data_IF_957449567563
#
_entry.id   IF_957449567563
#
_cell.length_a   1.000
_cell.length_b   1.000
_cell.length_c   1.000
_cell.angle_alpha   90.00
_cell.angle_beta   90.00
_cell.angle_gamma   90.00
#
_symmetry.space_group_name_H-M   'P 1'
#
loop_
_entity.id
_entity.type
_entity.pdbx_description
1 polymer ?
#
# COMPACT_ATOMS: atom_id res chain seq x y z
N UNK A 1 -16.83 10.89 13.46
CA UNK A 1 -15.89 11.59 13.16
C UNK A 1 -14.78 11.34 12.20
N UNK A 2 -14.40 10.57 12.26
CA UNK A 2 -13.11 9.94 11.03
C UNK A 2 -13.50 10.04 9.74
N UNK A 3 -14.41 9.21 9.47
CA UNK A 3 -15.45 9.50 8.13
C UNK A 3 -15.10 10.78 7.38
N UNK A 4 -15.65 12.06 8.35
CA UNK A 4 -15.55 13.21 8.43
C UNK A 4 -14.74 13.81 8.01
N UNK A 5 -13.52 13.88 8.76
CA UNK A 5 -12.03 14.55 8.73
C UNK A 5 -11.91 13.89 7.10
N UNK A 6 -11.99 13.00 6.83
CA UNK A 6 -11.30 12.33 5.46
C UNK A 6 -12.17 12.93 4.38
N UNK A 7 -13.42 12.77 4.25
CA UNK A 7 -14.25 13.51 3.65
C UNK A 7 -14.01 14.99 3.03
N UNK A 8 -13.55 16.10 4.39
CA UNK A 8 -12.93 17.25 4.34
C UNK A 8 -11.67 17.49 3.38
N UNK A 9 -10.87 16.27 3.67
CA UNK A 9 -9.93 15.75 2.91
C UNK A 9 -9.60 15.68 1.53
N UNK A 10 -10.54 14.81 1.18
CA UNK A 10 -10.34 14.67 -0.04
C UNK A 10 -11.37 15.60 -1.01
N UNK A 11 -12.17 16.38 -0.46
CA UNK A 11 -12.80 17.42 -1.15
C UNK A 11 -11.78 18.69 -0.83
N UNK A 12 -10.62 19.15 -0.52
CA UNK A 12 -9.78 20.20 -0.15
C UNK A 12 -8.55 19.40 -1.04
N UNK A 13 -8.84 17.88 -1.04
CA UNK A 13 -7.72 17.67 -2.47
C UNK A 13 -8.32 17.99 -3.75
N UNK A 14 -9.38 17.27 -3.66
CA UNK A 14 -10.08 18.02 -5.19
C UNK A 14 -10.15 19.02 -5.77
N UNK A 15 -10.21 19.90 -4.99
CA UNK A 15 -10.25 21.41 -5.29
C UNK A 15 -9.01 22.05 -5.40
N UNK A 16 -7.92 21.22 -4.88
CA UNK A 16 -6.75 22.17 -4.89
C UNK A 16 -5.67 22.19 -6.35
N UNK A 17 -6.59 21.24 -7.48
CA UNK A 17 -5.61 21.17 -8.43
C UNK A 17 -4.63 20.28 -8.25
N UNK A 18 -4.15 19.78 -7.32
CA UNK A 18 -2.60 18.80 -6.98
C UNK A 18 -3.08 18.11 -7.67
N UNK A 19 -2.24 16.97 -8.23
CA UNK A 19 -1.59 15.58 -8.55
C UNK A 19 -1.20 14.89 -7.34
N UNK A 20 -0.53 15.39 -6.08
CA UNK A 20 -0.79 14.31 -5.02
C UNK A 20 -0.46 15.71 -3.54
N UNK A 21 -1.48 14.81 -2.90
CA UNK A 21 -1.13 15.49 -1.04
C UNK A 21 -1.14 14.46 -0.57
N UNK A 22 -0.48 14.99 1.00
CA UNK A 22 -0.62 14.46 2.20
C UNK A 22 -2.28 14.36 2.90
N UNK A 23 -2.84 13.33 3.39
CA UNK A 23 -3.78 13.46 4.20
C UNK A 23 -4.22 13.52 5.62
N UNK A 24 -2.83 12.18 5.97
CA UNK A 24 -2.69 12.13 7.11
C UNK A 24 -1.17 12.02 7.22
N UNK A 25 -0.55 12.59 8.41
CA UNK A 25 0.92 12.64 8.47
C UNK A 25 0.82 12.15 9.93
N UNK A 26 2.73 11.60 10.35
CA UNK A 26 2.82 10.95 11.51
C UNK A 26 2.49 12.23 12.36
N UNK A 27 2.52 11.86 13.63
CA UNK A 27 2.47 12.11 14.76
C UNK A 27 3.63 13.16 15.30
N UNK A 28 4.92 12.55 15.08
CA UNK A 28 6.53 12.62 15.61
C UNK A 28 6.87 13.37 13.53
N UNK A 29 8.06 14.37 14.09
CA UNK A 29 8.50 14.48 12.68
C UNK A 29 9.43 13.48 12.61
N UNK A 30 9.53 12.94 11.52
CA UNK A 30 10.36 11.51 11.16
C UNK A 30 11.57 12.14 11.43
N UNK A 31 12.56 11.26 11.97
CA UNK A 31 13.94 11.54 11.97
C UNK A 31 14.27 11.59 10.43
N UNK A 32 14.94 12.06 10.15
CA UNK A 32 15.16 12.32 8.32
C UNK A 32 15.95 11.32 7.61
N UNK A 33 14.41 10.62 6.72
CA UNK A 33 14.20 9.08 6.29
C UNK A 33 14.84 9.06 5.26
N UNK A 34 15.72 8.22 5.01
CA UNK A 34 16.80 7.76 4.19
C UNK A 34 16.04 6.77 3.19
N UNK A 35 14.95 6.54 3.09
CA UNK A 35 13.89 5.64 2.26
C UNK A 35 12.53 5.83 2.82
N UNK A 36 12.04 6.18 1.50
CA UNK A 36 10.40 6.26 1.32
C UNK A 36 10.10 4.81 0.70
N UNK A 37 8.97 3.36 1.86
CA UNK A 37 8.81 2.77 0.92
C UNK A 37 7.22 2.99 0.50
N UNK A 38 6.30 2.98 -0.19
CA UNK A 38 5.18 3.26 -0.92
C UNK A 38 4.29 2.27 -1.12
N UNK A 39 3.09 1.74 -0.15
CA UNK A 39 2.24 0.80 -0.60
C UNK A 39 1.38 1.25 -1.70
N UNK A 40 0.62 1.40 -2.53
CA UNK A 40 0.13 1.64 -3.58
C UNK A 40 -1.08 0.46 -3.55
N UNK A 41 -2.57 0.81 -3.20
CA UNK A 41 -3.58 -0.44 -3.26
C UNK A 41 -4.98 0.80 -3.61
N UNK A 42 -5.66 -0.19 -3.94
CA UNK A 42 -7.13 0.28 -3.29
C UNK A 42 -8.07 0.58 -2.34
N UNK A 43 -7.14 -0.13 -1.08
CA UNK A 43 -7.67 -0.22 0.10
C UNK A 43 -8.74 -0.50 0.13
N UNK A 44 -9.83 -1.55 -0.41
CA UNK A 44 -10.82 -1.38 -0.55
C UNK A 44 -11.72 -3.11 0.45
N UNK A 45 -11.51 -3.52 1.62
CA UNK A 45 -10.57 -2.76 2.63
C UNK A 45 -9.41 -2.87 2.36
N UNK A 46 -8.33 -2.45 3.11
CA UNK A 46 -6.71 -2.63 3.83
C UNK A 46 -7.40 -3.77 4.76
N UNK A 47 -6.22 -5.11 4.91
CA UNK A 47 -6.76 -5.88 5.34
C UNK A 47 -4.88 -6.51 5.74
N UNK A 48 -5.14 -8.11 6.54
CA UNK A 48 -3.47 -8.78 6.88
C UNK A 48 -2.49 -8.75 5.69
N UNK A 49 -3.41 -8.93 4.49
CA UNK A 49 -2.10 -9.02 3.28
C UNK A 49 -1.45 -7.59 3.36
N UNK A 50 -2.26 -6.78 3.08
CA UNK A 50 -1.47 -5.26 3.02
C UNK A 50 -0.51 -4.69 4.31
N UNK A 51 -1.16 -5.39 5.67
CA UNK A 51 -0.46 -5.26 7.08
C UNK A 51 1.01 -5.76 6.70
N UNK A 52 0.54 -7.33 6.57
CA UNK A 52 1.82 -8.13 6.90
C UNK A 52 2.65 -7.39 5.62
N UNK A 53 2.63 -7.10 4.19
CA UNK A 53 3.39 -6.11 3.25
C UNK A 53 4.07 -5.34 3.63
N UNK A 54 3.88 -4.22 4.34
CA UNK A 54 3.89 -3.07 4.63
C UNK A 54 5.18 -3.29 5.69
N UNK A 55 4.36 -4.47 6.89
CA UNK A 55 5.63 -4.63 8.05
C UNK A 55 7.07 -5.34 7.56
N UNK A 56 7.22 -6.44 6.58
CA UNK A 56 7.97 -7.17 6.22
C UNK A 56 8.82 -6.14 5.39
N UNK A 57 8.06 -5.40 5.00
CA UNK A 57 9.02 -4.69 3.73
C UNK A 57 9.74 -3.16 4.74
N UNK A 58 9.20 -2.91 5.78
CA UNK A 58 9.46 -2.20 6.80
C UNK A 58 10.65 -2.38 7.72
N UNK A 59 10.88 -3.95 8.07
CA UNK A 59 11.31 -4.82 8.84
C UNK A 59 12.59 -5.07 7.84
N UNK A 60 12.81 -5.13 6.48
CA UNK A 60 14.09 -5.34 5.70
C UNK A 60 15.06 -4.32 5.41
N UNK A 61 16.05 -5.44 5.67
CA UNK A 61 17.58 -4.30 5.39
C UNK A 61 18.01 -3.99 4.25
N UNK A 62 17.63 -2.92 3.28
CA UNK A 62 17.70 -2.03 2.40
C UNK A 62 19.42 -2.34 1.89
N UNK A 63 20.30 -2.50 2.71
CA UNK A 63 21.35 -1.85 2.44
C UNK A 63 21.76 -0.68 3.18
N UNK A 64 21.27 -0.04 3.28
CA UNK A 64 21.62 1.43 3.94
C UNK A 64 21.50 1.37 5.50
N UNK A 65 22.80 1.54 5.96
CA UNK A 65 23.48 1.67 7.43
C UNK A 65 21.94 2.46 8.25
N UNK A 66 21.64 1.90 9.29
CA UNK A 66 20.23 2.08 10.04
C UNK A 66 19.93 3.36 9.78
N UNK A 67 18.86 3.80 9.60
CA UNK A 67 18.27 4.80 8.90
C UNK A 67 16.73 4.95 9.06
N UNK A 68 15.61 5.49 9.29
CA UNK A 68 14.53 5.69 9.69
C UNK A 68 13.63 5.49 8.41
N UNK A 69 12.80 3.92 8.33
CA UNK A 69 11.93 3.89 6.85
C UNK A 69 10.63 4.58 7.13
N UNK A 70 10.07 5.24 6.12
CA UNK A 70 8.81 6.13 6.09
C UNK A 70 7.82 5.59 5.13
N UNK A 71 7.05 4.90 6.14
CA UNK A 71 5.60 4.12 5.00
C UNK A 71 4.60 4.96 4.22
N UNK A 72 4.36 5.42 3.41
CA UNK A 72 3.27 6.24 2.40
C UNK A 72 2.80 4.87 2.01
N UNK A 73 1.30 4.95 2.46
CA UNK A 73 -0.24 4.25 2.53
C UNK A 73 -0.70 5.79 1.15
N UNK A 74 -0.74 5.25 -0.19
CA UNK A 74 -1.06 5.51 -1.58
C UNK A 74 -2.25 4.89 -1.77
N UNK A 75 -3.42 6.22 -1.92
CA UNK A 75 -5.07 6.10 -2.67
C UNK A 75 -4.77 6.68 -3.64
N UNK A 76 -5.32 6.17 -5.08
CA UNK A 76 -5.61 7.28 -6.19
C UNK A 76 -6.79 6.85 -6.00
N UNK A 77 -7.13 8.36 -6.52
CA UNK A 77 -8.86 9.16 -6.60
C UNK A 77 -9.39 8.79 -8.07
N UNK A 78 -8.07 8.28 -8.84
CA UNK A 78 -8.86 7.73 -10.20
C UNK A 78 -8.58 6.32 -10.53
N UNK A 79 -7.96 5.36 -9.02
CA UNK A 79 -7.54 4.17 -9.51
C UNK A 79 -9.21 3.10 -10.60
N UNK A 80 -8.57 2.15 -10.66
CA UNK A 80 -9.40 1.19 -11.79
C UNK A 80 -10.10 0.27 -10.79
N UNK A 81 -11.14 0.76 -10.03
CA UNK A 81 -11.99 -0.39 -9.38
C UNK A 81 -12.74 -0.56 -9.66
N UNK A 82 -13.06 -2.25 -9.88
CA UNK A 82 -14.59 -2.93 -10.06
C UNK A 82 -15.54 -1.51 -10.22
N UNK A 83 -16.68 -1.60 -10.98
CA UNK A 83 -17.96 -0.97 -10.96
C UNK A 83 -18.83 -1.62 -10.17
N UNK A 84 -18.28 -2.99 -9.73
CA UNK A 84 -19.36 -3.51 -9.42
C UNK A 84 -19.07 -4.93 -8.49
N UNK A 85 -18.80 -5.46 -7.18
CA UNK A 85 -19.90 -4.58 -6.57
C UNK A 85 -19.16 -2.93 -6.02
N UNK A 86 -19.77 -2.65 -5.94
CA UNK A 86 -19.92 -0.80 -5.72
C UNK A 86 -18.50 -0.71 -4.54
N UNK A 87 -17.47 0.42 -5.00
CA UNK A 87 -16.35 -0.38 -3.32
C UNK A 87 -16.70 1.06 -2.17
N UNK A 88 -16.31 1.02 -1.28
CA UNK A 88 -16.48 1.37 -0.17
C UNK A 88 -16.02 3.18 -0.77
N UNK A 89 -16.65 3.94 -0.40
CA UNK A 89 -16.45 5.50 -0.85
C UNK A 89 -14.88 6.14 -0.01
N UNK A 90 -14.57 6.62 -1.29
CA UNK A 90 -12.97 7.07 -0.90
C UNK A 90 -12.49 7.50 0.78
N UNK A 91 -13.25 8.33 1.60
CA UNK A 91 -13.09 8.56 2.66
C UNK A 91 -13.40 7.61 4.21
N UNK A 92 -14.29 6.75 3.81
CA UNK A 92 -14.28 5.37 4.35
C UNK A 92 -13.34 4.70 4.28
N UNK A 93 -12.78 4.31 2.86
CA UNK A 93 -11.15 3.63 2.52
C UNK A 93 -10.14 4.69 3.17
N UNK A 94 -10.12 5.70 2.98
CA UNK A 94 -8.98 6.44 3.85
C UNK A 94 -9.31 6.24 5.56
N UNK A 95 -10.24 6.11 5.96
CA UNK A 95 -10.59 6.17 7.57
C UNK A 95 -10.10 4.50 7.96
N UNK A 96 -10.42 3.75 6.99
CA UNK A 96 -9.59 2.20 7.41
C UNK A 96 -8.23 2.51 7.48
N UNK A 97 -7.66 2.94 6.30
CA UNK A 97 -6.19 3.36 5.97
C UNK A 97 -5.56 3.68 6.91
N UNK A 98 -5.99 4.89 7.87
CA UNK A 98 -5.76 5.98 9.05
C UNK A 98 -5.20 4.29 10.34
N UNK A 99 -6.56 4.00 10.16
CA UNK A 99 -6.49 2.75 11.42
C UNK A 99 -5.33 1.76 11.10
N UNK A 100 -5.26 1.19 9.95
CA UNK A 100 -3.87 0.64 9.30
C UNK A 100 -2.54 1.22 9.99
N UNK A 101 -2.87 2.78 9.61
CA UNK A 101 -1.69 3.46 9.85
C UNK A 101 -1.05 3.77 11.04
N UNK A 102 -2.13 4.09 11.99
CA UNK A 102 -2.40 3.67 13.38
C UNK A 102 -1.44 2.32 14.25
N UNK A 103 -1.64 1.17 13.43
CA UNK A 103 -1.58 0.28 14.26
C UNK A 103 0.23 -0.05 13.58
N UNK A 104 0.35 0.32 13.02
CA UNK A 104 1.54 0.63 12.03
C UNK A 104 2.64 1.41 12.80
N UNK A 105 2.28 2.36 12.97
CA UNK A 105 3.05 3.39 13.92
C UNK A 105 3.41 3.34 15.32
N UNK A 106 2.84 1.75 15.85
CA UNK A 106 3.46 1.81 17.14
C UNK A 106 4.53 0.68 16.97
N UNK A 107 5.00 0.86 15.85
CA UNK A 107 7.10 0.12 16.18
C UNK A 107 7.90 1.24 15.31
N UNK A 108 7.95 2.70 16.14
CA UNK A 108 8.61 3.64 15.88
C UNK A 108 8.69 3.69 14.31
N UNK A 109 7.82 3.66 13.59
CA UNK A 109 7.83 3.70 11.53
C UNK A 109 6.78 5.28 11.79
N UNK A 110 7.26 5.81 10.74
CA UNK A 110 6.39 7.20 10.32
C UNK A 110 5.61 6.43 9.31
N UNK A 111 4.47 6.61 9.32
CA UNK A 111 3.32 6.34 8.06
C UNK A 111 2.61 8.14 8.02
N UNK A 112 2.76 7.82 6.60
CA UNK A 112 1.38 8.73 6.02
C UNK A 112 0.79 8.21 5.18
N UNK A 113 -0.48 9.02 4.82
CA UNK A 113 -1.18 8.72 3.59
C UNK A 113 -1.72 9.95 2.76
N UNK A 114 -1.31 9.45 1.34
CA UNK A 114 -1.13 10.16 0.18
C UNK A 114 -2.23 9.74 -0.37
N UNK A 115 -2.70 10.44 -1.00
CA UNK A 115 -3.88 11.04 -2.46
C UNK A 115 -3.09 11.35 -3.41
N UNK A 116 -3.73 10.80 -4.88
CA UNK A 116 -2.58 11.26 -5.73
C UNK A 116 -4.26 11.04 -7.31
N UNK A 117 -3.93 11.88 -8.14
CA UNK A 117 -4.86 11.95 -9.53
C UNK A 117 -4.55 10.87 -10.30
N UNK A 118 -3.61 10.32 -10.31
CA UNK A 118 -2.77 9.42 -11.47
C UNK A 118 -3.14 7.80 -11.28
N UNK A 119 -3.38 7.29 -12.24
CA UNK A 119 -3.50 5.96 -12.30
C UNK A 119 -2.14 4.99 -12.61
N UNK A 120 -1.38 5.48 -13.03
CA UNK A 120 0.04 4.50 -13.60
C UNK A 120 1.06 5.12 -12.60
N UNK A 121 1.70 3.99 -12.10
CA UNK A 121 2.94 3.84 -11.48
C UNK A 121 3.61 5.43 -11.12
N UNK A 122 4.20 5.26 -12.54
CA UNK A 122 5.30 6.30 -13.00
C UNK A 122 5.13 7.43 -13.02
N UNK A 123 3.73 8.18 -13.19
CA UNK A 123 2.74 9.11 -13.02
C UNK A 123 2.49 9.37 -11.18
N UNK A 124 2.42 8.45 -10.84
CA UNK A 124 2.73 8.66 -9.56
C UNK A 124 3.71 8.72 -8.81
N UNK A 125 4.66 8.20 -8.81
CA UNK A 125 5.87 8.36 -8.57
C UNK A 125 6.67 10.15 -8.90
N UNK A 126 5.99 10.10 -10.19
CA UNK A 126 6.65 11.76 -10.44
C UNK A 126 6.18 12.70 -9.34
N UNK A 127 4.92 12.44 -9.05
CA UNK A 127 3.65 13.47 -8.65
C UNK A 127 4.10 13.58 -6.94
N UNK A 128 4.92 12.35 -6.63
CA UNK A 128 5.65 12.34 -4.91
C UNK A 128 6.54 13.04 -5.10
N UNK A 129 7.64 12.72 -6.01
CA UNK A 129 8.98 13.28 -6.58
C UNK A 129 9.02 14.72 -6.57
N UNK A 130 7.98 15.81 -6.97
CA UNK A 130 7.36 17.12 -7.21
C UNK A 130 7.17 17.25 -5.58
N UNK A 131 6.04 16.80 -5.24
CA UNK A 131 5.73 16.83 -3.52
C UNK A 131 6.90 17.21 -2.80
N UNK A 132 7.67 16.05 -2.70
CA UNK A 132 9.19 16.36 -1.99
C UNK A 132 10.05 16.74 -2.35
N UNK A 133 10.22 17.55 -3.25
CA UNK A 133 11.46 18.28 -3.90
C UNK A 133 10.58 19.84 -3.28
N UNK A 134 9.45 20.13 -3.57
CA UNK A 134 9.19 21.44 -2.79
C UNK A 134 8.78 21.48 -1.15
N UNK A 135 9.70 20.39 -0.53
CA UNK A 135 9.52 19.89 0.89
C UNK A 135 10.79 20.02 1.46
N UNK A 136 11.75 21.18 1.82
CA UNK A 136 12.51 21.10 2.25
C UNK A 136 13.61 20.42 3.31
N UNK A 137 12.18 18.99 3.93
CA UNK A 137 12.77 18.45 4.97
C UNK A 137 12.76 17.11 4.47
N UNK A 138 12.69 16.79 3.14
CA UNK A 138 13.31 15.31 2.58
C UNK A 138 14.39 15.53 1.31
N UNK A 139 14.82 16.43 1.85
CA UNK A 139 16.12 16.45 -0.08
C UNK A 139 17.42 15.92 0.31
N UNK A 140 17.23 14.63 -0.66
CA UNK A 140 18.55 14.79 -1.90
C UNK A 140 17.95 14.71 -3.48
N UNK A 141 18.50 15.08 -3.79
CA UNK A 141 18.30 14.87 -5.51
C UNK A 141 18.77 13.81 -5.95
N UNK A 142 17.65 13.20 -6.49
CA UNK A 142 17.00 12.03 -7.57
C UNK A 142 16.30 12.54 -8.25
N UNK A 143 16.62 13.03 -9.61
CA UNK A 143 16.04 12.57 -10.80
C UNK A 143 17.19 12.69 -11.85
N UNK A 144 16.63 10.73 -11.45
CA UNK A 144 16.76 10.38 -13.30
C UNK A 144 16.27 9.00 -12.82
N UNK A 145 16.08 8.17 -14.12
CA UNK A 145 15.15 6.97 -14.35
C UNK A 145 14.75 6.12 -13.04
N UNK A 146 13.11 5.96 -13.83
CA UNK A 146 12.65 5.78 -12.00
C UNK A 146 13.03 4.35 -11.50
N UNK A 147 13.32 3.55 -12.39
CA UNK A 147 13.79 2.02 -12.12
C UNK A 147 15.13 2.02 -11.21
N UNK A 148 15.65 3.18 -12.07
CA UNK A 148 17.32 3.30 -11.00
C UNK A 148 17.12 3.35 -10.07
N UNK A 149 16.09 4.57 -9.33
CA UNK A 149 16.43 4.97 -8.06
C UNK A 149 15.01 4.21 -7.53
N UNK A 150 14.27 3.19 -7.75
CA UNK A 150 13.18 2.58 -7.02
C UNK A 150 13.35 1.22 -7.08
N UNK A 151 13.11 0.57 -5.47
CA UNK A 151 13.15 -0.84 -5.69
C UNK A 151 11.40 -1.30 -5.44
N UNK A 152 11.28 -2.77 -5.90
CA UNK A 152 10.48 -3.20 -5.81
C UNK A 152 10.58 -4.22 -4.98
N UNK A 153 9.56 -4.21 -3.65
CA UNK A 153 9.76 -5.09 -2.55
C UNK A 153 8.15 -5.88 -3.11
N UNK A 154 8.53 -7.10 -3.12
CA UNK A 154 7.37 -8.22 -3.31
C UNK A 154 6.86 -9.32 -2.63
N UNK A 155 5.99 -9.51 -1.58
CA UNK A 155 5.67 -11.00 -1.02
C UNK A 155 5.48 -12.05 -1.90
N UNK A 156 5.70 -12.79 -1.78
CA UNK A 156 5.06 -14.19 -2.65
C UNK A 156 3.65 -14.53 -2.15
N UNK A 157 2.86 -14.66 -3.35
CA UNK A 157 2.00 -15.34 -3.09
C UNK A 157 1.40 -16.77 -3.00
N UNK A 158 2.54 -17.95 -3.75
CA UNK A 158 2.51 -18.84 -4.08
C UNK A 158 1.37 -19.99 -2.83
N UNK A 159 0.85 -20.18 -3.55
CA UNK A 159 -0.22 -21.45 -2.51
C UNK A 159 0.45 -22.46 -2.42
N UNK A 160 1.59 -22.75 -3.59
CA UNK A 160 2.76 -24.16 -3.75
C UNK A 160 3.66 -23.69 -3.42
N UNK A 161 4.85 -24.90 -3.29
CA UNK A 161 5.93 -24.75 -3.11
C UNK A 161 6.78 -24.67 -4.70
N UNK A 162 5.84 -25.14 -5.84
CA UNK A 162 5.50 -24.69 -6.86
C UNK A 162 6.08 -23.60 -7.57
N UNK A 163 4.19 -22.98 -7.32
CA UNK A 163 4.31 -21.29 -8.13
C UNK A 163 5.43 -20.81 -7.08
N UNK A 164 6.15 -21.11 -6.29
CA UNK A 164 7.48 -20.15 -5.37
C UNK A 164 8.01 -20.33 -6.01
N UNK A 165 8.62 -21.58 -6.66
CA UNK A 165 9.84 -22.30 -7.58
C UNK A 165 9.81 -20.97 -8.94
N UNK A 166 8.75 -20.96 -9.60
CA UNK A 166 7.73 -20.59 -10.64
C UNK A 166 8.11 -18.73 -10.39
N UNK A 167 7.90 -18.06 -9.53
CA UNK A 167 8.28 -16.69 -9.17
C UNK A 167 9.45 -16.76 -8.88
N UNK A 168 10.48 -17.49 -8.41
CA UNK A 168 11.43 -17.06 -8.21
C UNK A 168 12.35 -17.44 -9.29
N UNK A 169 12.17 -18.13 -10.37
CA UNK A 169 12.75 -18.78 -11.62
C UNK A 169 12.15 -17.28 -12.20
N UNK A 170 11.56 -16.49 -12.38
CA UNK A 170 10.89 -15.35 -13.10
C UNK A 170 12.08 -14.57 -13.08
N UNK A 171 12.52 -14.14 -11.83
CA UNK A 171 13.46 -13.00 -11.29
C UNK A 171 14.82 -13.65 -11.98
N UNK A 172 15.51 -15.48 -12.15
CA UNK A 172 16.21 -15.56 -12.49
C UNK A 172 16.15 -15.17 -14.04
N UNK A 173 15.04 -15.43 -15.13
CA UNK A 173 14.87 -15.30 -16.14
C UNK A 173 14.86 -13.61 -16.69
N UNK A 174 14.64 -12.38 -15.88
CA UNK A 174 14.87 -11.59 -15.67
C UNK A 174 16.36 -10.78 -15.96
N UNK A 175 17.33 -11.55 -14.74
CA UNK A 175 18.62 -11.45 -14.38
C UNK A 175 19.17 -11.79 -15.69
N UNK A 176 19.17 -13.05 -16.41
CA UNK A 176 19.47 -13.84 -17.65
C UNK A 176 19.28 -13.12 -19.06
N UNK A 177 17.80 -12.23 -18.84
CA UNK A 177 17.88 -11.54 -19.82
C UNK A 177 16.71 -12.63 -20.76
N UNK A 178 16.28 -12.94 -20.33
CA UNK A 178 14.75 -14.17 -21.18
C UNK A 178 14.01 -13.13 -21.76
N UNK A 179 13.64 -12.05 -21.19
CA UNK A 179 12.59 -11.58 -21.16
C UNK A 179 13.67 -10.01 -22.74
N UNK A 180 12.97 -9.86 -23.88
CA UNK A 180 14.28 -8.59 -24.40
C UNK A 180 13.41 -7.23 -24.06
N UNK A 181 12.50 -7.09 -23.75
CA UNK A 181 12.03 -5.98 -23.48
C UNK A 181 12.18 -5.30 -21.87
N UNK A 182 12.48 -6.47 -21.29
CA UNK A 182 12.65 -6.20 -19.28
C UNK A 182 14.49 -5.90 -19.80
N UNK A 183 14.85 -4.79 -18.92
CA UNK A 183 15.78 -4.62 -18.85
C UNK A 183 17.01 -6.09 -18.14
N UNK A 184 17.63 -6.45 -17.91
CA UNK A 184 18.45 -7.46 -17.01
C UNK A 184 18.85 -6.58 -15.56
N UNK A 185 19.12 -5.69 -15.84
CA UNK A 185 19.81 -4.32 -14.64
C UNK A 185 18.38 -4.51 -13.51
N UNK A 186 17.14 -4.63 -13.77
CA UNK A 186 16.24 -4.63 -13.15
C UNK A 186 15.87 -5.85 -11.67
N UNK A 187 16.42 -6.87 -12.62
CA UNK A 187 16.17 -7.89 -11.31
C UNK A 187 17.28 -7.10 -9.67
N UNK A 188 18.06 -6.69 -9.68
CA UNK A 188 19.22 -6.31 -9.20
C UNK A 188 17.80 -5.45 -7.75
N UNK A 189 17.05 -4.30 -8.90
CA UNK A 189 15.99 -3.88 -7.60
C UNK A 189 15.03 -4.65 -7.27
N UNK A 190 14.48 -6.00 -7.59
CA UNK A 190 13.24 -6.53 -7.18
C UNK A 190 14.00 -7.41 -5.85
N UNK A 191 13.20 -7.36 -5.04
CA UNK A 191 13.29 -7.63 -3.66
C UNK A 191 11.93 -9.13 -3.36
N UNK A 192 12.38 -9.99 -3.78
CA UNK A 192 11.32 -11.22 -3.62
C UNK A 192 11.28 -11.72 -1.96
N UNK A 193 10.99 -11.77 -1.24
CA UNK A 193 10.31 -12.56 0.03
C UNK A 193 9.50 -13.44 -0.08
N UNK A 194 9.80 -14.03 1.25
CA UNK A 194 8.38 -14.77 1.68
C UNK A 194 8.44 -15.05 3.40
N UNK A 195 7.02 -14.87 3.60
CA UNK A 195 6.80 -15.11 5.14
C UNK A 195 6.97 -16.42 5.59
N UNK A 196 8.03 -16.80 6.12
CA UNK A 196 8.64 -17.58 6.63
C UNK A 196 7.68 -18.96 7.45
N UNK A 197 6.53 -17.78 8.37
CA UNK A 197 5.82 -19.04 9.43
C UNK A 197 4.18 -18.58 8.90
N UNK A 198 3.93 -18.45 7.62
CA UNK A 198 2.65 -18.02 7.42
C UNK A 198 2.14 -18.06 5.88
N UNK A 199 2.85 -18.77 5.11
CA UNK A 199 2.89 -18.56 3.64
C UNK A 199 2.11 -18.68 3.12
N UNK A 200 0.99 -19.84 3.54
CA UNK A 200 -0.70 -20.05 2.41
C UNK A 200 -1.41 -19.19 2.96
N UNK A 201 -1.29 -18.98 4.25
CA UNK A 201 -2.74 -17.88 4.61
C UNK A 201 -2.42 -16.49 4.11
N UNK A 202 -1.39 -15.75 4.09
CA UNK A 202 -1.39 -14.64 4.12
C UNK A 202 -1.60 -14.20 2.48
N UNK A 203 -0.98 -14.89 1.46
CA UNK A 203 -1.17 -14.71 0.14
C UNK A 203 -2.18 -14.92 -0.06
N UNK A 204 -3.22 -15.52 0.21
CA UNK A 204 -4.31 -16.17 -0.19
C UNK A 204 -5.47 -14.82 -0.09
N UNK A 205 -5.09 -13.79 1.09
CA UNK A 205 -6.15 -12.81 1.74
C UNK A 205 -6.27 -11.80 0.38
N UNK A 206 -7.41 -11.27 0.27
CA UNK A 206 -7.60 -10.37 -0.83
C UNK A 206 -8.80 -9.46 -0.35
N UNK A 207 -9.09 -8.41 -0.69
CA UNK A 207 -10.02 -7.49 -0.32
C UNK A 207 -11.53 -8.05 -0.80
N UNK A 208 -11.11 -8.65 -2.19
CA UNK A 208 -12.62 -9.20 -2.62
C UNK A 208 -13.20 -10.39 -1.69
N UNK A 209 -12.19 -11.19 -1.31
CA UNK A 209 -12.75 -12.31 -0.44
C UNK A 209 -13.06 -11.61 0.46
N UNK A 210 -12.54 -10.75 0.95
CA UNK A 210 -13.40 -10.08 2.17
C UNK A 210 -14.56 -9.22 2.09
N UNK A 211 -14.96 -8.66 1.29
CA UNK A 211 -16.02 -8.00 0.84
C UNK A 211 -17.08 -9.21 0.51
N UNK A 212 -17.00 -10.42 -0.23
CA UNK A 212 -18.12 -11.41 0.06
C UNK A 212 -17.90 -11.89 1.26
N UNK A 213 -17.05 -12.01 2.12
CA UNK A 213 -17.71 -12.74 3.57
C UNK A 213 -18.58 -11.68 4.05
N UNK A 214 -18.23 -10.13 4.22
CA UNK A 214 -19.56 -9.36 4.61
C UNK A 214 -20.99 -9.60 4.09
N UNK A 215 -21.08 -9.71 2.83
CA UNK A 215 -22.24 -10.16 1.70
C UNK A 215 -22.48 -11.32 1.88
N UNK A 216 -22.13 -12.33 2.80
CA UNK A 216 -23.12 -13.40 2.65
C UNK A 216 -24.22 -13.19 4.07
N UNK A 217 -24.90 -13.98 4.49
CA UNK A 217 -25.84 -13.64 5.04
C UNK A 217 -25.61 -14.51 6.19
N UNK A 218 -24.36 -14.21 6.98
CA UNK A 218 -24.03 -14.75 8.13
C UNK A 218 -23.40 -13.99 8.76
N UNK A 219 -23.37 -13.20 9.46
CA UNK A 219 -21.87 -12.08 10.45
C UNK A 219 -20.48 -12.79 9.93
N UNK A 220 -19.58 -12.24 9.80
CA UNK A 220 -18.52 -13.11 9.21
C UNK A 220 -17.10 -13.15 10.41
N UNK A 221 -17.09 -14.34 10.98
CA UNK A 221 -16.11 -14.01 12.27
C UNK A 221 -14.71 -14.39 11.83
N UNK A 222 -13.80 -13.92 12.45
CA UNK A 222 -12.51 -14.15 12.28
C UNK A 222 -11.76 -13.55 10.87
N UNK A 223 -12.27 -13.05 10.04
CA UNK A 223 -11.85 -12.19 9.32
C UNK A 223 -10.26 -11.43 9.04
N UNK A 224 -9.31 -11.39 8.11
CA UNK A 224 -7.77 -11.40 8.22
C UNK A 224 -7.93 -9.99 8.36
N UNK A 225 -8.40 -9.45 9.23
CA UNK A 225 -8.40 -7.61 9.14
C UNK A 225 -7.95 -7.32 10.68
N UNK A 226 -7.66 -6.16 10.54
CA UNK A 226 -7.40 -5.55 12.25
C UNK A 226 -8.81 -5.24 13.04
N UNK A 227 -8.83 -5.61 13.87
CA UNK A 227 -9.30 -5.93 15.17
C UNK A 227 -10.76 -4.21 14.68
N UNK A 228 -9.48 -3.13 14.89
CA UNK A 228 -10.56 -1.65 14.44
C UNK A 228 -11.02 -1.54 13.14
N UNK A 229 -10.26 -2.47 12.71
CA UNK A 229 -10.70 -2.23 10.80
C UNK A 229 -12.40 -3.05 10.86
N UNK A 230 -12.10 -4.01 11.40
CA UNK A 230 -13.43 -4.58 11.81
C UNK A 230 -14.79 -4.01 12.22
N UNK A 231 -14.01 -3.43 13.22
CA UNK A 231 -15.05 -2.73 14.19
C UNK A 231 -15.85 -1.39 12.86
N UNK A 232 -14.98 -0.76 12.55
CA UNK A 232 -14.65 0.38 11.79
C UNK A 232 -15.98 -0.55 10.51
N UNK A 233 -15.78 -1.43 10.05
CA UNK A 233 -16.35 -2.07 8.39
C UNK A 233 -18.07 -2.65 9.50
N UNK A 234 -18.09 -3.08 10.45
CA UNK A 234 -19.43 -3.11 11.19
C UNK A 234 -20.38 -1.85 11.56
N UNK A 235 -19.98 -1.02 12.01
CA UNK A 235 -20.16 0.25 12.52
C UNK A 235 -20.37 1.22 11.23
N UNK A 236 -20.08 0.98 10.14
CA UNK A 236 -20.89 1.85 9.07
C UNK A 236 -21.36 1.14 8.18
N UNK A 237 -21.90 -0.43 8.39
CA UNK A 237 -22.66 -1.30 7.36
C UNK A 237 -22.06 -1.39 6.06
N UNK A 238 -20.77 -1.77 5.91
CA UNK A 238 -19.84 -1.58 4.76
C UNK A 238 -19.94 -2.68 4.20
N UNK A 239 -19.87 -2.93 2.64
CA UNK A 239 -19.99 -4.30 1.86
C UNK A 239 -20.79 -4.71 2.60
N UNK A 240 -22.13 -5.15 3.14
CA UNK A 240 -23.29 -5.78 3.28
C UNK A 240 -24.37 -5.78 2.45
N UNK A 241 -25.17 -6.96 2.35
CA UNK A 241 -26.58 -6.51 1.38
C UNK A 241 -27.51 -5.11 1.89
N UNK A 242 -27.19 -4.18 2.63
CA UNK A 242 -27.52 -2.83 2.78
C UNK A 242 -27.03 -1.75 2.88
N UNK A 243 -26.03 -2.11 2.17
CA UNK A 243 -25.07 -0.91 1.53
C UNK A 243 -25.08 -0.58 0.30
N UNK A 244 -26.27 -0.43 -0.32
CA UNK A 244 -26.73 -0.36 -1.63
C UNK A 244 -27.77 0.65 -1.39
#
# INVERSE_FOLDING_TARGET
MLKMKYLNALEAFLMSGKDFTLVYKPVAPPTPATRLLILDSSFNPPHMGHFTLAKEALDHDFGTSASSNHLLLLLSVKNADKVVPVPASFEHRLSMMHLMAKALEKSDISVSIGLTTHAKFAEKSAAIQAFLGQDSTWMSPCVSSFITNTDLFCLTRAASGTEFDAQQKYMSQIASGHFPDIPRSWARNIFMKTVAAKRDTIGAISSSGIRHAYDAESAPQNLPLLEEIDGYIRSNNLYGKAAL
#
